data_IF_369156073139
#
_entry.id   IF_369156073139
#
_cell.length_a   1.000
_cell.length_b   1.000
_cell.length_c   1.000
_cell.angle_alpha   90.00
_cell.angle_beta   90.00
_cell.angle_gamma   90.00
#
_symmetry.space_group_name_H-M   'P 1'
#
loop_
_entity.id
_entity.type
_entity.pdbx_description
1 polymer ?
#
# COMPACT_ATOMS: atom_id res chain seq x y z
N UNK A 1 -2.64 0.89 0.42
CA UNK A 1 -3.79 0.03 1.05
C UNK A 1 -4.01 0.99 2.32
N UNK A 2 -5.62 0.44 2.32
CA UNK A 2 -5.82 1.54 3.28
C UNK A 2 -5.64 0.90 4.95
N UNK A 3 -5.63 1.91 6.02
CA UNK A 3 -5.07 1.80 7.49
C UNK A 3 -5.69 0.16 7.97
N UNK A 4 -7.11 0.10 7.48
CA UNK A 4 -7.98 -0.89 8.08
C UNK A 4 -7.02 -2.40 7.26
N UNK A 5 -6.71 -1.87 6.16
CA UNK A 5 -5.98 -3.80 6.18
C UNK A 5 -4.93 -4.01 6.10
N UNK A 6 -3.93 -2.70 6.87
CA UNK A 6 -2.75 -3.34 7.49
C UNK A 6 -3.06 -3.38 9.34
N UNK A 7 -2.01 -4.78 8.86
CA UNK A 7 -2.55 -5.47 10.23
C UNK A 7 -1.01 -5.46 10.94
N UNK A 8 -0.93 -5.57 12.65
CA UNK A 8 0.29 -5.85 12.91
C UNK A 8 0.56 -7.42 14.00
N UNK A 9 1.61 -7.80 13.49
CA UNK A 9 1.77 -8.92 14.25
C UNK A 9 3.00 -8.61 15.14
N UNK A 10 3.12 -9.68 16.16
CA UNK A 10 4.75 -8.96 17.22
C UNK A 10 5.09 -10.40 16.87
N UNK A 11 6.46 -10.08 16.72
CA UNK A 11 7.63 -10.86 16.03
C UNK A 11 8.44 -11.30 17.62
N UNK A 12 8.38 -10.40 18.45
CA UNK A 12 9.65 -10.46 19.26
C UNK A 12 8.70 -9.57 20.48
N UNK A 13 9.26 -10.57 21.84
CA UNK A 13 9.23 -9.60 23.59
C UNK A 13 9.78 -9.26 24.09
N UNK A 14 9.61 -8.10 25.15
CA UNK A 14 11.12 -8.26 25.82
C UNK A 14 10.31 -9.55 27.20
N UNK A 15 11.78 -9.26 27.83
CA UNK A 15 11.43 -10.51 28.84
C UNK A 15 10.76 -10.52 30.14
N UNK A 16 10.11 -9.48 30.34
CA UNK A 16 8.72 -9.29 31.19
C UNK A 16 7.42 -9.34 30.22
N UNK A 17 7.43 -9.66 29.15
CA UNK A 17 6.49 -9.66 28.65
C UNK A 17 5.20 -8.33 28.24
N UNK A 18 5.99 -7.24 28.84
CA UNK A 18 5.18 -5.95 28.96
C UNK A 18 4.99 -5.48 27.47
N UNK A 19 6.14 -5.79 26.74
CA UNK A 19 6.25 -4.93 25.04
C UNK A 19 6.87 -5.45 24.16
N UNK A 20 6.09 -5.78 23.28
CA UNK A 20 6.44 -6.52 21.50
C UNK A 20 6.60 -5.92 20.57
N UNK A 21 7.75 -6.31 19.76
CA UNK A 21 8.03 -5.85 18.40
C UNK A 21 6.90 -5.85 17.35
N UNK A 22 6.10 -4.67 17.26
CA UNK A 22 5.49 -4.90 16.15
C UNK A 22 5.46 -4.71 14.60
N UNK A 23 5.05 -5.92 13.69
CA UNK A 23 5.71 -5.72 12.36
C UNK A 23 4.46 -5.63 11.17
N UNK A 24 4.19 -4.49 10.76
CA UNK A 24 3.20 -4.50 9.63
C UNK A 24 3.27 -5.51 8.63
N UNK A 25 1.75 -5.46 8.23
CA UNK A 25 2.01 -6.97 7.38
C UNK A 25 0.26 -6.51 6.66
N UNK A 26 0.47 -7.15 5.51
CA UNK A 26 -1.44 -7.00 4.63
C UNK A 26 -1.77 -8.60 4.87
N UNK A 27 -2.86 -8.67 4.56
CA UNK A 27 -3.01 -10.39 4.43
C UNK A 27 -3.19 -10.35 2.63
N UNK A 28 -3.47 -12.14 2.48
CA UNK A 28 -3.70 -12.27 0.99
C UNK A 28 -4.86 -11.74 0.61
N UNK A 29 -6.13 -11.44 1.47
CA UNK A 29 -7.21 -10.99 0.55
C UNK A 29 -7.26 -9.66 0.36
N UNK A 30 -6.63 -8.55 0.97
CA UNK A 30 -6.15 -7.73 0.55
C UNK A 30 -5.77 -7.25 -0.84
N UNK A 31 -4.45 -7.90 -0.74
CA UNK A 31 -3.91 -8.05 -1.96
C UNK A 31 -4.82 -8.72 -3.43
N UNK A 32 -5.66 -9.83 -2.73
CA UNK A 32 -6.95 -9.76 -3.79
C UNK A 32 -7.68 -9.03 -4.31
N UNK A 33 -8.59 -8.31 -2.98
CA UNK A 33 -9.05 -7.45 -3.68
C UNK A 33 -8.68 -6.40 -4.47
N UNK A 34 -7.59 -6.27 -3.92
CA UNK A 34 -6.53 -4.60 -4.61
C UNK A 34 -6.32 -5.20 -6.44
N UNK A 35 -6.30 -6.64 -6.33
CA UNK A 35 -5.67 -6.82 -8.01
C UNK A 35 -7.45 -6.92 -8.92
N UNK A 36 -8.47 -7.17 -7.90
CA UNK A 36 -9.80 -7.19 -8.17
C UNK A 36 -10.27 -6.00 -8.58
N UNK A 37 -9.76 -4.96 -7.83
CA UNK A 37 -10.50 -3.34 -8.36
C UNK A 37 -9.23 -2.79 -9.19
N UNK A 38 -8.05 -3.34 -9.48
CA UNK A 38 -7.46 -2.56 -10.53
C UNK A 38 -7.20 -3.08 -11.73
N UNK A 39 -7.37 -4.74 -11.90
CA UNK A 39 -7.37 -5.17 -13.30
C UNK A 39 -8.49 -6.05 -13.45
N UNK A 40 -9.61 -5.93 -13.02
CA UNK A 40 -10.58 -7.16 -12.87
C UNK A 40 -10.12 -8.36 -12.41
N UNK A 41 -11.33 -9.08 -12.21
CA UNK A 41 -11.20 -10.46 -12.16
C UNK A 41 -10.49 -11.65 -13.12
N UNK A 42 -10.79 -11.10 -14.12
CA UNK A 42 -10.27 -11.98 -15.44
C UNK A 42 -8.69 -11.41 -15.58
N UNK A 43 -8.26 -10.14 -15.49
CA UNK A 43 -7.27 -9.53 -15.34
C UNK A 43 -5.83 -9.81 -14.46
N UNK A 44 -6.23 -10.89 -13.76
CA UNK A 44 -5.24 -11.63 -13.02
C UNK A 44 -5.48 -13.36 -12.60
N UNK A 45 -3.98 -14.11 -12.82
CA UNK A 45 -4.83 -15.64 -12.20
C UNK A 45 -3.15 -16.15 -11.96
N UNK A 46 -3.37 -16.65 -10.92
CA UNK A 46 -2.04 -17.09 -10.10
C UNK A 46 -2.12 -18.77 -10.27
N UNK A 47 -0.61 -19.40 -9.93
CA UNK A 47 -0.96 -20.89 -10.23
C UNK A 47 0.07 -21.14 -8.79
N UNK A 48 0.46 -22.57 -7.94
CA UNK A 48 1.52 -22.65 -7.81
C UNK A 48 1.97 -23.92 -7.63
N UNK A 49 3.66 -23.90 -7.48
CA UNK A 49 4.26 -25.22 -7.69
C UNK A 49 5.07 -25.62 -6.33
N UNK A 50 4.90 -26.80 -6.04
CA UNK A 50 5.43 -27.17 -4.63
C UNK A 50 7.05 -27.93 -4.72
N UNK A 51 7.80 -27.07 -3.80
CA UNK A 51 8.91 -27.38 -3.80
C UNK A 51 9.09 -28.17 -1.95
N UNK A 52 10.35 -28.87 -2.00
CA UNK A 52 10.93 -29.86 -0.86
C UNK A 52 10.61 -28.73 0.14
N UNK A 53 10.31 -27.66 0.59
CA UNK A 53 10.11 -27.10 1.89
C UNK A 53 9.30 -25.57 1.81
N UNK A 54 8.62 -25.59 0.15
CA UNK A 54 7.78 -24.74 0.12
C UNK A 54 7.00 -24.42 -1.60
N UNK A 55 6.50 -23.55 -1.48
CA UNK A 55 6.00 -22.83 -2.90
C UNK A 55 6.84 -21.89 -3.51
N UNK A 56 6.95 -22.13 -4.96
CA UNK A 56 6.46 -20.99 -5.89
C UNK A 56 5.46 -20.55 -6.21
N UNK A 57 4.91 -19.26 -6.22
CA UNK A 57 3.93 -18.46 -6.51
C UNK A 57 4.29 -17.84 -8.16
N UNK A 58 3.25 -18.18 -9.37
CA UNK A 58 3.29 -17.57 -10.64
C UNK A 58 2.09 -16.63 -10.42
N UNK A 59 2.61 -15.43 -10.52
CA UNK A 59 1.46 -14.29 -10.42
C UNK A 59 1.52 -14.06 -12.10
N UNK A 60 0.37 -13.41 -12.60
CA UNK A 60 0.24 -13.31 -13.79
C UNK A 60 -0.87 -12.02 -13.57
N UNK A 61 -0.59 -11.04 -14.34
CA UNK A 61 -0.99 -9.71 -14.66
C UNK A 61 -1.12 -9.26 -16.06
N UNK A 62 -2.61 -9.13 -16.90
CA UNK A 62 -2.73 -9.20 -18.03
C UNK A 62 -2.51 -7.45 -17.94
N UNK A 63 -1.69 -7.04 -18.66
CA UNK A 63 -1.52 -5.85 -18.72
C UNK A 63 -0.90 -4.85 -20.83
N UNK A 64 -1.78 -4.11 -20.71
CA UNK A 64 -1.72 -4.16 -22.42
C UNK A 64 -2.30 -4.85 -22.89
N UNK A 65 -2.81 -5.73 -22.51
CA UNK A 65 -3.62 -7.34 -23.50
C UNK A 65 -2.08 -8.32 -23.80
N UNK A 66 -1.54 -8.09 -22.97
CA UNK A 66 -0.08 -9.20 -22.60
C UNK A 66 0.11 -9.50 -20.78
N UNK A 67 0.12 -10.66 -21.14
CA UNK A 67 0.13 -11.78 -19.77
C UNK A 67 1.68 -11.43 -19.41
N UNK A 68 1.82 -11.00 -18.02
CA UNK A 68 3.34 -10.59 -17.45
C UNK A 68 2.98 -11.33 -16.23
N UNK A 69 4.09 -12.27 -16.36
CA UNK A 69 4.40 -13.27 -15.14
C UNK A 69 5.46 -12.94 -14.18
N UNK A 70 5.10 -13.39 -13.23
CA UNK A 70 6.60 -12.75 -11.96
C UNK A 70 6.49 -14.07 -10.83
N UNK A 71 7.35 -14.60 -10.12
CA UNK A 71 7.46 -15.44 -9.25
C UNK A 71 7.97 -15.21 -8.24
N UNK A 72 7.67 -15.65 -7.24
CA UNK A 72 9.06 -15.70 -5.98
C UNK A 72 8.35 -17.00 -4.95
N UNK A 73 8.89 -17.37 -4.30
CA UNK A 73 8.60 -18.20 -3.35
C UNK A 73 8.69 -17.82 -1.99
N UNK A 74 7.78 -19.24 -1.40
CA UNK A 74 8.10 -18.74 0.39
C UNK A 74 8.40 -20.59 0.76
N UNK A 75 8.92 -21.08 2.23
CA UNK A 75 8.89 -21.77 2.82
C UNK A 75 7.39 -22.40 3.34
N UNK A 76 7.15 -23.59 3.67
CA UNK A 76 6.13 -23.56 4.70
C UNK A 76 6.24 -23.46 6.15
N UNK A 77 5.12 -22.75 6.64
CA UNK A 77 5.05 -22.53 8.08
C UNK A 77 4.94 -23.60 8.82
N UNK A 78 5.50 -23.16 10.32
CA UNK A 78 5.52 -24.51 11.55
C UNK A 78 3.76 -24.63 11.37
N UNK A 79 3.17 -23.49 11.65
CA UNK A 79 1.46 -23.97 11.97
C UNK A 79 1.21 -24.08 10.21
N UNK A 80 -0.28 -24.52 10.46
CA UNK A 80 -0.53 -24.87 8.48
C UNK A 80 0.15 -24.12 7.60
N UNK A 81 1.02 -25.66 7.63
CA UNK A 81 2.56 -25.62 6.74
C UNK A 81 1.33 -25.35 5.07
N UNK A 82 1.08 -25.73 4.53
CA UNK A 82 0.61 -25.50 3.48
C UNK A 82 -0.41 -24.07 2.90
N UNK A 83 -0.74 -23.84 3.75
CA UNK A 83 -1.34 -22.23 3.60
C UNK A 83 -0.98 -21.58 4.01
N UNK A 84 0.26 -21.54 4.84
CA UNK A 84 1.30 -20.17 5.01
C UNK A 84 2.38 -20.40 4.44
N UNK A 85 2.92 -21.73 3.59
CA UNK A 85 3.74 -21.43 2.42
C UNK A 85 3.11 -21.01 1.08
N UNK A 86 1.79 -21.29 1.24
CA UNK A 86 0.98 -20.65 0.02
C UNK A 86 1.19 -19.08 -0.26
N UNK A 87 0.34 -18.95 0.90
CA UNK A 87 -0.20 -17.13 1.36
C UNK A 87 1.14 -16.39 1.60
N UNK A 88 2.59 -17.34 2.14
CA UNK A 88 3.69 -16.49 1.66
C UNK A 88 4.01 -16.30 0.33
N UNK A 89 4.35 -17.40 -0.30
CA UNK A 89 4.41 -17.17 -1.30
C UNK A 89 3.64 -15.97 -2.48
N UNK A 90 2.61 -15.97 -2.12
CA UNK A 90 1.83 -15.29 -3.33
C UNK A 90 2.03 -14.05 -2.77
N UNK A 91 1.71 -13.34 -1.31
CA UNK A 91 2.43 -11.92 -1.03
C UNK A 91 3.99 -11.97 -1.29
N UNK A 92 4.92 -12.38 -1.41
CA UNK A 92 5.99 -12.19 -2.00
C UNK A 92 6.05 -11.71 -3.62
N UNK A 93 5.33 -12.72 -3.82
CA UNK A 93 5.35 -12.54 -5.71
C UNK A 93 5.07 -11.29 -5.95
N UNK A 94 3.55 -10.82 -4.95
CA UNK A 94 2.76 -8.97 -5.46
C UNK A 94 3.35 -8.26 -4.90
N UNK A 95 4.52 -8.14 -3.69
CA UNK A 95 5.84 -7.31 -3.58
C UNK A 95 6.69 -7.09 -3.98
N UNK A 96 7.61 -8.21 -4.39
CA UNK A 96 9.02 -8.36 -5.23
C UNK A 96 8.42 -8.11 -6.81
N UNK A 97 7.25 -9.10 -7.29
CA UNK A 97 7.41 -8.88 -8.22
C UNK A 97 6.98 -7.51 -9.05
N UNK A 98 5.63 -6.98 -7.91
CA UNK A 98 4.61 -6.00 -8.74
C UNK A 98 4.85 -4.93 -7.65
N UNK A 99 5.78 -4.86 -6.86
CA UNK A 99 5.24 -3.56 -5.86
C UNK A 99 4.22 -3.53 -5.20
N UNK A 100 3.29 -4.78 -4.79
CA UNK A 100 2.21 -4.24 -4.42
C UNK A 100 2.16 -4.34 -2.51
N UNK A 101 2.13 -3.66 -1.76
CA UNK A 101 2.72 -3.63 -1.02
C UNK A 101 3.97 -3.33 -0.34
N UNK A 102 4.51 -3.14 -1.15
CA UNK A 102 6.38 -3.07 -0.60
C UNK A 102 6.97 -2.09 -0.21
N UNK A 103 6.08 -1.26 -0.04
CA UNK A 103 6.35 0.25 1.12
C UNK A 103 5.98 -0.13 2.45
N UNK A 104 5.47 -1.50 2.57
CA UNK A 104 4.78 -1.86 4.24
C UNK A 104 6.42 -2.42 4.59
N UNK A 105 7.16 -2.73 4.05
CA UNK A 105 8.65 -3.18 4.63
C UNK A 105 9.58 -2.02 5.01
N UNK A 106 8.77 -0.52 4.45
CA UNK A 106 9.99 1.04 4.76
C UNK A 106 9.32 1.04 5.97
N UNK A 107 7.92 0.90 6.45
CA UNK A 107 7.63 1.08 7.35
C UNK A 107 8.36 0.96 9.11
N UNK A 108 8.50 1.60 9.54
CA UNK A 108 9.38 1.46 10.87
C UNK A 108 8.69 0.30 11.88
N UNK A 109 9.74 -0.80 12.03
CA UNK A 109 9.09 -1.42 13.33
C UNK A 109 9.19 -0.89 14.78
N UNK A 110 8.20 -0.85 15.35
CA UNK A 110 7.95 -0.46 16.87
C UNK A 110 7.70 -0.83 18.05
N UNK A 111 8.35 -1.07 19.23
CA UNK A 111 7.94 -1.74 20.23
C UNK A 111 7.04 -0.59 20.87
N UNK A 112 5.78 -2.01 21.31
CA UNK A 112 4.92 -0.97 21.73
C UNK A 112 4.11 -2.03 23.28
N UNK A 113 3.37 -1.50 23.79
CA UNK A 113 2.76 -2.22 24.73
C UNK A 113 1.72 -3.79 24.15
N UNK A 114 1.79 -4.79 24.70
CA UNK A 114 1.12 -6.01 24.52
C UNK A 114 0.37 -6.44 25.37
N UNK A 115 -0.41 -7.35 24.92
CA UNK A 115 -1.38 -8.39 25.92
C UNK A 115 -1.64 -9.72 25.46
N UNK A 116 -1.72 -11.02 26.32
CA UNK A 116 -1.74 -12.01 25.95
C UNK A 116 -3.49 -12.27 26.03
N UNK A 117 -3.23 -12.71 24.81
CA UNK A 117 -4.40 -13.42 23.74
C UNK A 117 -4.25 -14.99 23.50
N UNK A 118 -4.96 -15.65 24.23
CA UNK A 118 -4.79 -17.14 23.83
C UNK A 118 -3.28 -17.37 23.81
N UNK A 119 -2.49 -18.14 23.10
CA UNK A 119 -0.83 -18.64 23.23
C UNK A 119 -0.31 -17.63 22.58
N UNK A 120 -0.95 -16.57 22.14
CA UNK A 120 0.18 -15.38 21.12
C UNK A 120 -0.11 -14.20 22.09
N UNK A 121 0.68 -13.23 21.59
CA UNK A 121 1.37 -11.72 21.93
C UNK A 121 0.53 -10.64 20.82
N UNK A 122 -0.78 -9.79 21.40
CA UNK A 122 -1.51 -9.33 20.69
C UNK A 122 -1.13 -7.45 20.84
N UNK A 123 -1.11 -6.51 20.11
CA UNK A 123 -1.33 -5.02 20.81
C UNK A 123 -1.97 -5.00 21.75
N UNK A 124 -1.52 -4.28 22.95
CA UNK A 124 -2.80 -3.95 23.57
C UNK A 124 -3.44 -2.29 23.02
N UNK A 125 -3.45 -1.66 22.37
CA UNK A 125 -3.31 -0.43 21.50
C UNK A 125 -3.49 -0.78 20.16
N UNK A 126 -4.56 0.14 19.50
CA UNK A 126 -4.14 0.29 18.26
C UNK A 126 -3.21 1.32 17.69
N UNK A 127 -2.70 0.37 16.91
CA UNK A 127 -1.30 1.24 15.98
C UNK A 127 -1.74 1.78 15.30
N UNK A 128 -1.09 3.12 15.01
CA UNK A 128 -1.88 4.00 13.83
C UNK A 128 -0.45 4.18 12.91
N UNK A 129 -0.80 4.20 11.55
CA UNK A 129 0.26 4.46 10.38
C UNK A 129 1.31 5.51 10.59
N UNK A 130 2.51 5.44 10.57
CA UNK A 130 2.87 7.05 10.38
C UNK A 130 2.21 7.81 9.49
N UNK A 131 2.07 9.26 8.82
CA UNK A 131 1.19 9.98 8.23
C UNK A 131 1.88 9.60 7.00
N UNK A 132 3.12 9.66 6.69
CA UNK A 132 3.69 9.57 4.94
C UNK A 132 3.25 7.74 4.56
N UNK A 133 2.36 7.39 5.09
CA UNK A 133 2.10 5.63 4.65
C UNK A 133 0.59 5.26 4.59
N UNK A 134 0.01 6.70 5.52
CA UNK A 134 -1.52 6.55 5.51
C UNK A 134 -1.84 6.65 3.61
N UNK A 135 -2.83 6.55 3.26
CA UNK A 135 -3.57 6.65 2.18
C UNK A 135 -4.77 7.95 2.40
N UNK A 136 -3.60 9.11 1.79
CA UNK A 136 -4.25 10.06 1.69
C UNK A 136 -6.02 10.25 0.53
N UNK A 137 -6.23 9.47 1.80
CA UNK A 137 -8.28 9.38 1.36
C UNK A 137 -8.54 10.91 1.02
N UNK A 138 -8.15 11.65 2.25
CA UNK A 138 -8.89 13.07 2.78
C UNK A 138 -8.10 13.88 1.12
N UNK A 139 -7.21 13.92 0.88
CA UNK A 139 -6.46 14.39 -0.47
C UNK A 139 -7.30 14.29 -1.91
N UNK A 140 -8.20 12.96 -2.10
CA UNK A 140 -8.57 12.54 -2.87
C UNK A 140 -9.90 13.11 -3.59
N UNK A 141 -10.03 14.16 -3.21
CA UNK A 141 -10.93 15.21 -3.42
C UNK A 141 -10.21 15.95 -4.66
N UNK A 142 -9.31 16.62 -3.98
CA UNK A 142 -8.32 17.16 -4.31
C UNK A 142 -7.71 17.05 -5.58
N UNK A 143 -7.51 15.89 -5.41
CA UNK A 143 -6.67 15.01 -6.97
C UNK A 143 -6.85 14.89 -8.06
N UNK A 144 -8.62 14.54 -7.78
CA UNK A 144 -8.96 14.44 -8.63
C UNK A 144 -9.65 15.57 -9.73
N UNK A 145 -9.56 17.12 -8.74
CA UNK A 145 -9.85 18.25 -9.44
C UNK A 145 -9.23 18.32 -10.73
N UNK A 146 -9.91 18.92 -11.60
CA UNK A 146 -9.37 19.15 -13.25
C UNK A 146 -8.87 20.46 -13.31
N UNK A 147 -7.80 20.76 -13.96
CA UNK A 147 -8.01 22.10 -14.43
C UNK A 147 -8.81 22.82 -15.57
N UNK A 148 -9.38 23.97 -15.37
CA UNK A 148 -9.74 24.34 -16.53
C UNK A 148 -9.50 25.29 -17.26
N UNK A 149 -8.68 25.66 -17.26
CA UNK A 149 -7.64 26.22 -18.15
C UNK A 149 -6.23 26.47 -18.38
N UNK A 150 -5.33 26.64 -19.26
CA UNK A 150 -3.97 26.20 -19.13
C UNK A 150 -3.41 25.39 -19.81
N UNK A 151 -2.11 24.78 -19.41
CA UNK A 151 -1.18 24.40 -20.11
C UNK A 151 -1.72 22.91 -20.00
N UNK A 152 -2.41 22.47 -18.75
CA UNK A 152 -2.75 21.56 -18.13
C UNK A 152 -4.42 21.33 -18.27
N UNK A 153 -4.80 21.90 -19.20
CA UNK A 153 -6.48 21.67 -19.53
C UNK A 153 -6.76 20.42 -19.00
N UNK A 154 -8.17 20.23 -18.55
CA UNK A 154 -8.91 19.21 -18.20
C UNK A 154 -7.74 18.14 -17.65
N UNK A 155 -6.38 18.15 -17.43
CA UNK A 155 -5.75 17.37 -16.43
C UNK A 155 -6.38 17.29 -15.26
N UNK A 156 -6.25 16.25 -14.39
CA UNK A 156 -6.54 16.39 -12.31
C UNK A 156 -5.28 16.57 -12.09
N UNK A 157 -5.27 17.14 -10.58
CA UNK A 157 -4.44 17.94 -9.95
C UNK A 157 -3.35 16.39 -9.62
N UNK A 158 -3.91 14.98 -9.66
CA UNK A 158 -3.10 14.34 -9.67
C UNK A 158 -2.00 14.03 -10.55
N UNK A 159 -2.45 14.09 -12.01
CA UNK A 159 -1.64 14.23 -13.52
C UNK A 159 -0.83 14.82 -13.09
N UNK A 160 -1.07 16.27 -13.35
CA UNK A 160 -0.26 17.65 -13.09
C UNK A 160 1.28 17.43 -11.73
N UNK A 161 0.28 16.63 -10.79
CA UNK A 161 1.48 16.15 -9.26
C UNK A 161 2.65 15.41 -9.84
N UNK A 162 2.26 14.46 -10.34
CA UNK A 162 3.08 13.15 -11.29
C UNK A 162 3.87 13.70 -12.21
N UNK A 163 3.52 14.61 -13.03
CA UNK A 163 4.81 14.97 -14.60
C UNK A 163 5.14 16.86 -14.12
N UNK A 164 4.72 17.08 -13.41
CA UNK A 164 5.11 18.74 -13.12
C UNK A 164 4.33 19.49 -11.40
N UNK A 165 5.50 18.62 -10.67
CA UNK A 165 4.96 19.49 -9.52
C UNK A 165 5.01 20.81 -9.02
N UNK A 166 5.66 21.69 -9.78
CA UNK A 166 5.52 23.20 -9.44
C UNK A 166 4.77 23.85 -9.76
N UNK A 167 4.15 23.14 -11.10
CA UNK A 167 3.22 24.12 -11.83
C UNK A 167 2.28 24.00 -10.69
N UNK A 168 1.66 23.58 -9.62
CA UNK A 168 1.00 24.17 -8.26
C UNK A 168 1.25 25.42 -7.61
N UNK A 169 2.54 25.52 -7.66
CA UNK A 169 2.79 27.20 -7.26
C UNK A 169 2.72 28.31 -8.79
N UNK A 170 2.44 27.73 -9.82
CA UNK A 170 2.14 28.42 -11.02
C UNK A 170 0.24 29.19 -10.44
N UNK A 171 -0.20 27.53 -10.85
CA UNK A 171 -1.82 28.13 -9.94
C UNK A 171 -1.99 28.90 -9.26
N UNK A 172 -0.90 28.70 -7.88
CA UNK A 172 -1.44 29.81 -6.60
C UNK A 172 -1.12 31.18 -7.10
N UNK A 173 -0.33 31.14 -7.84
CA UNK A 173 0.41 32.73 -8.20
C UNK A 173 -0.96 33.22 -9.03
N UNK A 174 -1.91 32.54 -9.65
CA UNK A 174 -2.62 32.84 -10.59
C UNK A 174 -4.02 32.53 -9.98
N UNK A 175 -4.13 32.94 -8.74
CA UNK A 175 -5.24 32.57 -8.34
C UNK A 175 -6.29 33.00 -7.82
N UNK A 176 -6.37 34.49 -8.73
CA UNK A 176 -7.85 34.93 -9.58
C UNK A 176 -8.08 34.61 -10.74
N UNK A 177 -7.56 33.76 -11.35
CA UNK A 177 -8.15 32.96 -12.83
C UNK A 177 -8.72 31.39 -12.54
N UNK A 178 -8.62 31.30 -11.08
CA UNK A 178 -8.69 29.74 -11.34
C UNK A 178 -9.70 29.69 -10.26
N UNK A 179 -11.06 28.93 -10.08
CA UNK A 179 -11.72 28.31 -8.56
C UNK A 179 -10.88 28.31 -7.41
N UNK A 180 -12.13 29.31 -6.88
CA UNK A 180 -11.06 29.02 -4.96
C UNK A 180 -10.94 27.70 -4.84
N UNK A 181 -11.47 26.58 -5.17
CA UNK A 181 -11.63 24.96 -5.13
C UNK A 181 -10.63 24.33 -5.33
N UNK A 182 -10.02 25.54 -6.54
CA UNK A 182 -8.95 24.38 -7.08
C UNK A 182 -7.44 25.15 -6.43
N UNK A 183 -7.77 26.58 -5.75
CA UNK A 183 -6.20 27.10 -5.10
C UNK A 183 -6.71 26.69 -3.76
N UNK A 184 -7.63 26.16 -2.75
CA UNK A 184 -7.49 25.40 -1.64
C UNK A 184 -6.83 23.94 -1.73
N UNK A 185 -7.31 23.01 -2.65
CA UNK A 185 -6.52 22.14 -3.34
C UNK A 185 -5.13 22.11 -3.77
N UNK A 186 -4.52 23.15 -4.06
CA UNK A 186 -3.03 23.27 -4.29
C UNK A 186 -2.37 23.96 -3.10
N UNK A 187 -3.04 24.32 -2.37
CA UNK A 187 -2.22 24.36 -0.85
C UNK A 187 -2.32 23.08 -0.42
N UNK A 188 -3.30 22.69 -0.22
CA UNK A 188 -3.46 21.05 1.24
C UNK A 188 -2.03 20.39 -0.11
N UNK A 189 -2.29 20.25 -1.27
CA UNK A 189 -1.32 19.88 -1.95
C UNK A 189 -0.08 19.53 -1.82
N UNK A 190 0.08 20.90 -2.13
CA UNK A 190 1.90 22.03 -1.86
C UNK A 190 2.40 21.19 -0.47
N UNK A 191 1.51 21.95 0.74
CA UNK A 191 1.80 21.28 1.48
C UNK A 191 2.09 19.46 2.47
N UNK A 192 0.92 18.92 1.84
CA UNK A 192 1.34 17.37 1.88
C UNK A 192 2.11 16.85 1.14
N UNK A 193 2.37 17.38 -0.14
CA UNK A 193 3.74 16.72 -1.01
C UNK A 193 4.99 17.19 -0.69
N UNK A 194 5.36 18.27 0.36
CA UNK A 194 6.32 19.30 0.74
C UNK A 194 7.02 19.71 -0.46
N UNK A 195 6.16 20.28 -1.65
CA UNK A 195 6.38 21.11 -2.65
C UNK A 195 6.91 22.35 -2.46
N UNK A 196 8.33 22.71 -2.76
CA UNK A 196 8.90 24.15 -1.85
C UNK A 196 8.74 25.05 -3.63
#
# INVERSE_FOLDING_TARGET
FPEEDIQWRITATTQDKTKGLAVPYVDTRAIQRRLDDTVGIDGWKVSYKPIEDGFICSLSLKLNNEWITKEDGANMTDYEKIKGGISGAFKRTASSGYGIGRYIYDIPLTWIKIKKQGNSYVPDEKISLPSKYKLKEELTPYLELKMPIGKYLNHSLKEILEEDPLYLNYILKKSDQVPSQLVEACKVLKKEYMIS
#
